data_IF_936707044296
#
_entry.id   IF_936707044296
#
_cell.length_a   1.000
_cell.length_b   1.000
_cell.length_c   1.000
_cell.angle_alpha   90.00
_cell.angle_beta   90.00
_cell.angle_gamma   90.00
#
_symmetry.space_group_name_H-M   'P 1'
#
loop_
_entity.id
_entity.type
_entity.pdbx_description
1 polymer ?
#
# COMPACT_ATOMS: atom_id res chain seq x y z
N UNK A 1 -10.80 22.22 -12.29
CA UNK A 1 -10.28 21.93 -10.90
C UNK A 1 -9.03 20.55 -11.25
N UNK A 2 -7.91 21.27 -10.95
CA UNK A 2 -6.79 20.54 -11.03
C UNK A 2 -6.90 19.05 -9.93
N UNK A 3 -6.99 17.67 -10.43
CA UNK A 3 -7.12 16.44 -10.18
C UNK A 3 -5.67 16.14 -9.30
N UNK A 4 -5.51 15.72 -8.19
CA UNK A 4 -4.28 15.68 -7.32
C UNK A 4 -3.95 14.62 -8.20
N UNK A 5 -2.63 14.06 -7.94
CA UNK A 5 -1.78 13.22 -8.66
C UNK A 5 -1.70 12.19 -8.01
N UNK A 6 -1.18 10.61 -8.59
CA UNK A 6 -1.34 9.63 -6.99
C UNK A 6 -0.05 10.16 -5.77
N UNK A 7 0.61 10.61 -5.92
CA UNK A 7 2.12 10.74 -5.35
C UNK A 7 1.37 11.88 -4.24
N UNK A 8 0.89 13.30 -4.80
CA UNK A 8 0.27 13.87 -3.40
C UNK A 8 -0.78 13.70 -2.67
N UNK A 9 -1.80 12.55 -3.54
CA UNK A 9 -2.60 11.97 -2.41
C UNK A 9 -1.69 10.67 -1.47
N UNK A 10 -0.82 10.31 -1.90
CA UNK A 10 -0.51 9.07 -1.13
C UNK A 10 0.51 10.48 -0.32
N UNK A 11 1.18 11.20 -0.13
CA UNK A 11 1.83 12.13 0.59
C UNK A 11 1.04 13.00 1.72
N UNK A 12 -0.27 13.21 0.93
CA UNK A 12 -1.44 14.04 2.22
C UNK A 12 -1.81 12.36 3.20
N UNK A 13 -2.04 11.33 2.63
CA UNK A 13 -2.43 10.06 3.42
C UNK A 13 -1.25 9.72 4.65
N UNK A 14 0.17 9.96 3.86
CA UNK A 14 1.11 9.97 5.09
C UNK A 14 1.68 10.51 6.23
N UNK A 15 0.96 11.79 5.75
CA UNK A 15 1.17 13.23 6.71
C UNK A 15 0.13 13.19 8.02
N UNK A 16 -1.26 12.77 7.78
CA UNK A 16 -1.69 12.52 8.62
C UNK A 16 -1.55 12.11 10.30
N UNK A 17 -1.09 10.70 10.06
CA UNK A 17 -0.41 9.78 11.14
C UNK A 17 0.46 10.71 11.37
N UNK A 18 1.51 11.08 11.15
CA UNK A 18 2.79 11.81 11.44
C UNK A 18 2.17 13.08 11.87
N UNK A 19 1.37 14.11 11.90
CA UNK A 19 0.78 15.28 12.12
C UNK A 19 -0.11 14.98 13.45
N UNK A 20 -0.59 14.00 13.88
CA UNK A 20 -1.36 12.95 14.51
C UNK A 20 -2.54 13.98 14.24
N UNK A 21 -3.01 14.05 13.27
CA UNK A 21 -4.68 14.74 12.98
C UNK A 21 -5.42 13.37 12.70
N UNK A 22 -6.59 13.36 13.41
CA UNK A 22 -7.33 13.23 12.59
C UNK A 22 -8.84 13.44 11.34
N UNK A 23 -8.03 13.24 10.31
CA UNK A 23 -9.13 13.73 8.98
C UNK A 23 -10.45 14.00 9.03
N UNK A 24 -10.98 14.82 8.82
CA UNK A 24 -12.73 14.70 8.46
C UNK A 24 -12.86 13.64 7.51
N UNK A 25 -14.37 12.69 7.80
CA UNK A 25 -14.29 11.26 7.04
C UNK A 25 -14.57 12.05 5.63
N UNK A 26 -15.22 12.87 5.05
CA UNK A 26 -15.44 13.48 3.96
C UNK A 26 -13.96 13.66 3.21
N UNK A 27 -12.76 14.07 4.05
CA UNK A 27 -11.71 14.30 3.80
C UNK A 27 -10.74 12.67 2.92
N UNK A 28 -11.03 11.98 4.04
CA UNK A 28 -10.90 10.67 3.78
C UNK A 28 -11.58 9.37 2.48
N UNK A 29 -12.89 9.74 2.45
CA UNK A 29 -13.32 9.23 1.47
C UNK A 29 -13.12 10.09 0.15
N UNK A 30 -12.56 11.36 0.06
CA UNK A 30 -12.30 12.36 -1.08
C UNK A 30 -11.00 11.68 -1.62
N UNK A 31 -9.94 11.23 -0.89
CA UNK A 31 -8.06 10.45 -1.04
C UNK A 31 -8.79 9.06 -1.57
N UNK A 32 -9.74 8.35 -0.97
CA UNK A 32 -10.13 7.20 -1.37
C UNK A 32 -10.00 7.09 -2.87
N UNK A 33 -11.50 7.85 -3.18
CA UNK A 33 -11.50 8.04 -4.43
C UNK A 33 -10.92 8.45 -5.50
N UNK A 34 -9.92 9.44 -5.44
CA UNK A 34 -8.61 10.06 -5.75
C UNK A 34 -7.67 8.62 -5.90
N UNK A 35 -7.45 7.75 -5.21
CA UNK A 35 -6.77 6.91 -5.30
C UNK A 35 -7.16 5.90 -5.63
N UNK A 36 -8.17 5.11 -5.68
CA UNK A 36 -9.21 4.44 -6.39
C UNK A 36 -8.87 4.71 -8.15
N UNK A 37 -9.29 5.93 -8.35
CA UNK A 37 -8.88 6.21 -9.49
C UNK A 37 -7.62 6.40 -10.35
N UNK A 38 -6.91 6.72 -9.72
CA UNK A 38 -5.24 6.61 -10.10
C UNK A 38 -4.39 5.39 -9.65
N UNK A 39 -5.11 4.50 -9.46
CA UNK A 39 -4.60 3.07 -8.87
C UNK A 39 -3.06 2.69 -9.63
N UNK A 40 -3.46 3.07 -11.09
CA UNK A 40 -2.82 2.07 -12.01
C UNK A 40 -1.37 2.95 -12.02
N UNK A 41 -1.34 4.31 -11.87
CA UNK A 41 -0.20 5.11 -11.76
C UNK A 41 0.41 5.10 -10.57
N UNK A 42 0.30 4.11 -9.46
CA UNK A 42 0.82 3.87 -7.79
C UNK A 42 2.29 2.90 -8.44
N UNK A 43 3.18 3.18 -7.88
CA UNK A 43 4.44 2.61 -7.69
C UNK A 43 3.93 1.29 -6.67
N UNK A 44 5.15 0.62 -6.55
CA UNK A 44 5.25 -0.44 -5.48
C UNK A 44 4.88 0.50 -4.27
N UNK A 45 5.62 1.46 -4.07
CA UNK A 45 5.94 2.50 -3.12
C UNK A 45 4.87 2.74 -2.68
N UNK A 46 3.96 3.79 -3.48
CA UNK A 46 2.83 4.07 -3.21
C UNK A 46 1.27 3.23 -2.70
N UNK A 47 1.68 2.05 -3.22
CA UNK A 47 0.69 0.79 -2.69
C UNK A 47 1.00 0.91 -1.26
N UNK A 48 2.30 0.76 -0.78
CA UNK A 48 2.67 0.34 0.83
C UNK A 48 2.64 1.21 1.15
N UNK A 49 2.77 3.05 1.03
CA UNK A 49 2.69 3.74 1.53
C UNK A 49 1.66 4.33 2.22
N UNK A 50 0.58 3.60 0.88
CA UNK A 50 -0.73 4.54 1.56
C UNK A 50 -1.55 3.35 2.11
N UNK A 51 -1.34 2.06 1.88
CA UNK A 51 -1.66 0.91 2.82
C UNK A 51 -1.15 1.10 4.38
N UNK A 52 0.03 1.48 4.49
CA UNK A 52 0.97 2.04 5.63
C UNK A 52 0.07 3.20 6.47
N UNK A 53 -0.28 4.18 5.65
CA UNK A 53 -0.99 5.46 5.79
C UNK A 53 -2.14 4.88 6.59
N UNK A 54 -3.27 4.66 5.79
CA UNK A 54 -4.41 3.90 6.80
C UNK A 54 -4.23 2.84 7.80
N UNK A 55 -3.26 1.92 7.88
CA UNK A 55 -3.20 1.14 8.73
C UNK A 55 -2.87 2.23 10.60
N UNK A 56 -1.44 3.15 10.05
CA UNK A 56 -1.73 3.81 11.02
C UNK A 56 -2.89 4.95 11.70
N UNK A 57 -3.60 5.02 10.71
CA UNK A 57 -4.64 6.17 11.27
C UNK A 57 -5.68 5.40 12.00
N UNK A 58 -5.32 3.82 12.01
CA UNK A 58 -6.65 2.77 12.20
C UNK A 58 -8.08 2.66 11.63
N UNK A 59 -7.57 3.56 9.94
CA UNK A 59 -8.94 3.55 9.19
C UNK A 59 -8.87 2.42 8.04
N UNK A 60 -10.12 1.78 8.29
CA UNK A 60 -10.05 0.60 7.12
C UNK A 60 -11.13 1.08 6.07
N UNK A 61 -9.63 1.61 5.12
CA UNK A 61 -10.71 1.68 3.78
C UNK A 61 -11.66 0.86 3.24
N UNK A 62 -12.43 1.91 2.20
CA UNK A 62 -13.88 1.06 1.03
C UNK A 62 -12.65 0.03 0.41
N UNK A 63 -13.73 -1.64 0.54
CA UNK A 63 -13.42 -2.43 0.37
C UNK A 63 -13.15 -2.77 -1.34
N UNK A 64 -13.68 -1.69 -1.96
CA UNK A 64 -13.49 -1.43 -3.35
C UNK A 64 -12.24 -1.07 -3.55
N UNK A 65 -11.34 -0.06 -2.94
CA UNK A 65 -10.00 0.54 -3.16
C UNK A 65 -9.19 -0.50 -2.52
N UNK A 66 -9.62 -1.68 -1.43
CA UNK A 66 -8.74 -2.34 -0.76
C UNK A 66 -8.18 -3.61 -1.65
N UNK A 67 -9.55 -3.89 -2.64
CA UNK A 67 -9.12 -4.61 -3.80
C UNK A 67 -8.44 -4.15 -4.89
N UNK A 68 -8.55 -2.56 -5.02
CA UNK A 68 -7.77 -2.36 -6.37
C UNK A 68 -6.23 -2.37 -5.69
N UNK A 69 -5.62 -2.18 -4.51
CA UNK A 69 -4.33 -1.93 -4.52
C UNK A 69 -3.79 -3.37 -4.08
N UNK A 70 -4.59 -4.30 -3.33
CA UNK A 70 -4.48 -5.62 -3.80
C UNK A 70 -3.91 -5.89 -5.11
N UNK A 71 -5.13 -6.26 -6.19
CA UNK A 71 -4.83 -6.13 -7.02
C UNK A 71 -3.51 -5.83 -8.12
N UNK A 72 -3.13 -4.50 -7.85
CA UNK A 72 -2.17 -3.24 -8.12
C UNK A 72 -0.77 -3.86 -7.51
N UNK A 73 -0.77 -4.54 -5.97
CA UNK A 73 0.40 -4.81 -5.46
C UNK A 73 0.96 -6.49 -6.21
N UNK A 74 -0.25 -7.18 -7.00
CA UNK A 74 -0.13 -8.29 -7.36
C UNK A 74 0.52 -8.18 -8.77
N UNK A 75 0.31 -7.13 -9.08
CA UNK A 75 0.85 -6.62 -11.01
C UNK A 75 2.56 -6.23 -10.39
N UNK A 76 2.64 -5.22 -9.71
CA UNK A 76 3.81 -4.14 -9.01
C UNK A 76 4.59 -5.42 -8.69
N UNK A 77 4.30 -6.65 -8.38
CA UNK A 77 4.93 -7.51 -7.37
C UNK A 77 6.53 -7.57 -7.11
N UNK A 78 7.23 -7.28 -8.43
CA UNK A 78 8.64 -7.75 -8.59
C UNK A 78 9.04 -6.29 -8.51
N UNK A 79 8.72 -4.73 -8.44
CA UNK A 79 9.15 -4.40 -8.08
C UNK A 79 8.97 -3.74 -6.38
N UNK A 80 8.56 -4.48 -5.94
CA UNK A 80 8.63 -4.40 -4.17
C UNK A 80 10.04 -4.59 -4.00
N UNK A 81 11.00 -4.03 -3.47
CA UNK A 81 11.60 -4.47 -1.97
C UNK A 81 11.32 -5.21 -0.89
N UNK A 82 12.46 -5.41 -0.24
CA UNK A 82 12.09 -6.23 1.32
C UNK A 82 11.19 -5.31 1.75
N UNK A 83 11.56 -3.95 2.09
CA UNK A 83 10.93 -2.86 3.51
C UNK A 83 9.37 -2.43 2.89
N UNK A 84 9.03 -2.48 1.42
CA UNK A 84 7.31 -2.48 0.60
C UNK A 84 6.69 -3.30 1.18
N UNK A 85 7.46 -4.85 1.01
CA UNK A 85 6.85 -6.08 1.06
C UNK A 85 6.53 -6.15 3.01
N UNK A 86 7.28 -5.51 4.09
CA UNK A 86 7.06 -5.84 5.34
C UNK A 86 5.87 -4.75 5.30
N UNK A 87 5.84 -3.65 4.90
CA UNK A 87 4.78 -2.55 5.11
C UNK A 87 3.79 -2.84 4.55
N UNK A 88 3.39 -3.30 2.95
CA UNK A 88 2.41 -4.24 2.75
C UNK A 88 1.82 -5.22 3.65
N UNK A 89 2.33 -6.29 4.31
CA UNK A 89 2.20 -7.04 5.36
C UNK A 89 1.56 -7.04 6.58
N UNK A 90 2.55 -5.62 7.25
CA UNK A 90 1.95 -4.92 8.31
C UNK A 90 1.02 -4.65 8.28
N UNK A 91 0.36 -3.65 7.23
CA UNK A 91 -0.67 -2.81 6.91
C UNK A 91 -2.01 -3.64 6.71
N UNK A 92 -1.54 -4.66 6.21
CA UNK A 92 -3.30 -5.86 5.80
C UNK A 92 -3.57 -6.45 7.37
N UNK A 93 -2.11 -6.89 8.02
CA UNK A 93 -2.64 -7.83 9.32
C UNK A 93 -3.26 -6.60 10.43
N UNK A 94 -3.05 -5.28 10.37
CA UNK A 94 -3.49 -4.22 10.71
C UNK A 94 -5.13 -4.00 10.62
N UNK A 95 -4.98 -3.58 9.74
CA UNK A 95 -6.36 -3.33 9.14
C UNK A 95 -7.41 -4.86 8.94
N UNK A 96 -6.78 -5.36 9.14
CA UNK A 96 -7.86 -6.96 9.73
C UNK A 96 -8.49 -7.31 8.13
N UNK A 97 -7.67 -6.81 7.08
CA UNK A 97 -7.77 -7.33 6.07
C UNK A 97 -7.11 -8.74 5.81
N UNK A 98 -7.48 -9.64 5.06
CA UNK A 98 -7.14 -10.86 4.74
C UNK A 98 -6.66 -10.82 3.00
N UNK A 99 -5.69 -10.74 2.68
CA UNK A 99 -5.40 -10.63 1.04
C UNK A 99 -5.36 -12.46 0.50
N UNK A 100 -6.11 -12.24 -0.54
CA UNK A 100 -6.19 -13.62 -1.44
C UNK A 100 -4.76 -14.77 -1.83
N UNK A 101 -5.24 -15.92 -1.87
CA UNK A 101 -4.33 -16.78 -1.91
C UNK A 101 -3.42 -16.18 -2.98
N UNK A 102 -3.23 -15.61 -4.02
CA UNK A 102 -2.53 -15.77 -5.42
C UNK A 102 -1.66 -13.88 -5.37
N UNK A 103 -2.28 -13.41 -4.43
CA UNK A 103 -0.90 -12.05 -3.91
C UNK A 103 -0.20 -13.25 -2.58
N UNK A 104 -0.89 -13.30 -1.78
CA UNK A 104 0.10 -14.01 -0.81
C UNK A 104 1.78 -15.09 -1.06
N UNK A 105 0.77 -15.90 -2.14
CA UNK A 105 1.97 -17.02 -2.99
C UNK A 105 3.00 -16.29 -4.13
N UNK A 106 2.64 -14.89 -4.62
CA UNK A 106 3.50 -14.19 -4.94
C UNK A 106 4.55 -13.47 -4.59
N UNK A 107 3.64 -12.94 -3.01
CA UNK A 107 4.61 -12.16 -1.98
C UNK A 107 5.54 -13.02 -1.61
N UNK A 108 4.99 -14.73 -1.10
CA UNK A 108 6.39 -15.76 -0.63
C UNK A 108 7.35 -15.76 -1.47
N UNK A 109 6.78 -16.20 -2.70
CA UNK A 109 7.99 -16.11 -4.15
C UNK A 109 9.12 -15.01 -3.97
N UNK A 110 8.72 -13.66 -3.79
CA UNK A 110 9.43 -12.44 -3.76
C UNK A 110 10.21 -12.32 -2.41
N UNK A 111 9.34 -12.84 -1.58
CA UNK A 111 10.09 -12.72 -0.08
C UNK A 111 11.90 -14.10 -0.43
N UNK A 112 11.42 -14.70 -0.69
CA UNK A 112 12.02 -15.52 -1.26
C UNK A 112 13.48 -15.19 -1.67
N UNK A 113 13.11 -14.72 -3.26
CA UNK A 113 14.16 -14.91 -3.86
C UNK A 113 14.90 -13.01 -3.08
N UNK A 114 14.45 -12.30 -2.48
CA UNK A 114 15.03 -11.23 -1.97
C UNK A 114 15.87 -11.77 -0.54
N UNK A 115 16.10 -12.86 -0.05
CA UNK A 115 16.68 -13.61 0.78
C UNK A 115 17.71 -14.31 0.23
N UNK A 116 17.86 -14.77 -0.89
CA UNK A 116 18.44 -15.17 -2.06
C UNK A 116 19.00 -14.24 -2.28
N UNK A 117 19.23 -13.36 -2.96
CA UNK A 117 19.89 -12.26 -3.32
C UNK A 117 20.90 -11.34 -2.05
N UNK A 118 20.33 -11.29 -0.86
CA UNK A 118 20.86 -10.96 0.36
C UNK A 118 22.07 -11.73 0.47
N UNK A 119 21.96 -13.51 0.84
CA UNK A 119 22.79 -14.38 0.62
C UNK A 119 24.00 -14.19 -0.28
N UNK A 120 23.56 -14.27 -1.52
CA UNK A 120 24.40 -14.14 -3.14
C UNK A 120 25.57 -13.13 -2.50
N UNK A 121 25.19 -12.00 -2.06
CA UNK A 121 25.44 -10.89 -2.03
C UNK A 121 26.52 -10.72 -1.34
N UNK A 122 26.85 -11.97 -0.10
CA UNK A 122 27.51 -11.91 1.10
C UNK A 122 28.77 -13.19 0.82
N UNK A 123 29.39 -13.20 -0.40
CA UNK A 123 30.72 -14.51 -0.17
C UNK A 123 31.78 -13.50 -0.80
#
# INVERSE_FOLDING_TARGET
VESMNSMEVTNILWAFPRLKIKPAQEVLTALETQAKAQIWDFNAQNVAMSLSAFAKMAYPPQTALMRGLEQHAFVEIDSFDAQALANLFWAFAKLGYKPGPDLVAVMENRIQSLIDDFNSQGV
#
